data_IF_360475315189
#
_entry.id   IF_360475315189
#
_cell.length_a   1.000
_cell.length_b   1.000
_cell.length_c   1.000
_cell.angle_alpha   90.00
_cell.angle_beta   90.00
_cell.angle_gamma   90.00
#
_symmetry.space_group_name_H-M   'P 1'
#
loop_
_entity.id
_entity.type
_entity.pdbx_description
1 polymer ?
#
# COMPACT_ATOMS: atom_id res chain seq x y z
N UNK A 1 33.88 -61.72 36.97
CA UNK A 1 33.02 -61.73 36.24
C UNK A 1 33.25 -60.38 35.72
N UNK A 2 33.47 -59.91 34.74
CA UNK A 2 33.40 -58.36 33.88
C UNK A 2 32.45 -58.05 33.16
N UNK A 3 31.12 -57.31 33.54
CA UNK A 3 30.37 -56.98 32.20
C UNK A 3 30.98 -55.82 31.61
N UNK A 4 30.84 -56.23 30.27
CA UNK A 4 31.20 -55.05 29.24
C UNK A 4 30.04 -54.72 28.93
N UNK A 5 29.42 -53.28 28.87
CA UNK A 5 27.99 -52.64 28.37
C UNK A 5 28.40 -52.35 26.83
N UNK A 6 28.14 -52.09 25.77
CA UNK A 6 28.35 -51.86 24.57
C UNK A 6 28.52 -50.12 24.94
N UNK A 7 29.29 -49.80 24.41
CA UNK A 7 28.84 -48.31 23.90
C UNK A 7 27.66 -47.97 22.73
N UNK A 8 26.63 -47.08 23.12
CA UNK A 8 25.98 -46.39 21.39
C UNK A 8 27.00 -45.15 21.14
N UNK A 9 27.07 -45.91 19.97
CA UNK A 9 27.57 -44.66 19.02
C UNK A 9 26.15 -43.77 18.62
N UNK A 10 26.20 -42.88 19.17
CA UNK A 10 25.10 -41.37 18.85
C UNK A 10 25.87 -41.49 17.19
N UNK A 11 25.16 -41.89 16.14
CA UNK A 11 25.25 -40.86 14.81
C UNK A 11 24.95 -39.35 15.28
N UNK A 12 25.96 -38.57 14.88
CA UNK A 12 25.94 -36.90 14.92
C UNK A 12 25.13 -37.32 13.28
N UNK A 13 23.76 -36.56 13.32
CA UNK A 13 22.79 -36.31 12.07
C UNK A 13 23.79 -35.11 11.60
N UNK A 14 24.59 -34.88 10.93
CA UNK A 14 24.35 -33.75 10.12
C UNK A 14 23.54 -32.96 9.45
N UNK A 15 22.84 -31.98 10.13
CA UNK A 15 21.86 -31.31 9.37
C UNK A 15 22.39 -30.24 8.36
N UNK A 16 22.51 -30.42 7.23
CA UNK A 16 22.76 -29.39 6.48
C UNK A 16 21.92 -28.43 6.29
N UNK A 17 22.31 -27.41 7.32
CA UNK A 17 21.84 -26.04 6.98
C UNK A 17 21.39 -25.37 5.60
N UNK A 18 20.82 -25.60 4.91
CA UNK A 18 21.09 -24.81 3.53
C UNK A 18 20.00 -23.70 3.48
N UNK A 19 20.85 -22.21 4.24
CA UNK A 19 20.56 -21.60 4.27
C UNK A 19 20.03 -20.60 3.10
N UNK A 20 18.67 -20.98 1.95
CA UNK A 20 18.48 -20.06 1.11
C UNK A 20 18.96 -18.24 1.47
N UNK A 21 19.48 -18.14 0.67
CA UNK A 21 19.75 -16.68 0.92
C UNK A 21 18.32 -15.77 0.51
N UNK A 22 17.84 -15.06 1.53
CA UNK A 22 16.80 -14.75 1.37
C UNK A 22 16.50 -13.13 0.56
N UNK A 23 17.81 -13.05 -0.49
CA UNK A 23 17.68 -12.15 -1.72
C UNK A 23 17.66 -12.81 -3.15
N UNK A 24 17.58 -14.59 -3.04
CA UNK A 24 17.26 -14.70 -4.50
C UNK A 24 15.99 -14.53 -5.27
N UNK A 25 16.27 -13.08 -6.03
CA UNK A 25 14.93 -13.34 -6.93
C UNK A 25 14.40 -14.62 -8.48
N UNK A 26 13.13 -14.98 -7.91
CA UNK A 26 12.79 -16.29 -8.51
C UNK A 26 13.03 -15.85 -10.40
N UNK A 27 13.11 -16.19 -11.48
CA UNK A 27 13.36 -15.83 -13.14
C UNK A 27 12.07 -16.14 -13.15
N UNK A 28 11.04 -14.90 -13.68
CA UNK A 28 9.67 -15.30 -14.11
C UNK A 28 9.62 -15.09 -15.40
N UNK A 29 9.15 -15.57 -16.56
CA UNK A 29 8.19 -15.31 -17.65
C UNK A 29 6.63 -14.98 -17.72
N UNK A 30 6.35 -14.30 -18.43
CA UNK A 30 5.34 -13.84 -17.96
C UNK A 30 4.83 -13.89 -19.62
N UNK A 31 4.38 -14.69 -20.56
CA UNK A 31 3.97 -14.83 -21.98
C UNK A 31 2.40 -13.71 -21.72
N UNK A 32 2.32 -13.34 -23.20
CA UNK A 32 1.56 -12.43 -23.62
C UNK A 32 -0.21 -13.31 -23.42
N UNK A 33 -1.27 -12.93 -23.18
CA UNK A 33 -2.37 -13.50 -23.28
C UNK A 33 -2.51 -14.30 -24.30
N UNK A 34 -3.46 -15.35 -24.35
CA UNK A 34 -3.96 -15.62 -26.05
C UNK A 34 -5.60 -15.72 -26.05
N UNK A 35 -6.00 -15.36 -27.32
CA UNK A 35 -7.58 -15.26 -27.28
C UNK A 35 -7.75 -16.82 -27.79
N UNK A 36 -8.78 -16.90 -27.23
CA UNK A 36 -9.77 -17.99 -27.13
C UNK A 36 -10.53 -18.42 -28.23
N UNK A 37 -11.32 -16.97 -28.70
CA UNK A 37 -12.16 -17.02 -29.22
C UNK A 37 -12.74 -15.17 -29.15
N UNK A 38 -13.72 -14.87 -29.65
CA UNK A 38 -14.24 -13.39 -29.94
C UNK A 38 -13.59 -12.54 -30.59
N UNK A 39 -12.49 -13.34 -31.40
CA UNK A 39 -10.81 -11.89 -31.76
C UNK A 39 -9.91 -12.01 -30.85
N UNK A 40 -9.27 -10.64 -31.11
CA UNK A 40 -7.89 -10.26 -30.69
C UNK A 40 -8.08 -8.95 -29.81
N UNK A 41 -7.97 -8.93 -28.88
CA UNK A 41 -8.28 -7.55 -28.06
C UNK A 41 -6.16 -7.30 -27.85
N UNK A 42 -6.12 -6.34 -28.60
CA UNK A 42 -4.52 -5.59 -27.95
C UNK A 42 -4.58 -4.66 -26.46
N UNK A 43 -5.66 -4.10 -25.89
CA UNK A 43 -5.89 -3.72 -24.47
C UNK A 43 -6.06 -4.76 -23.55
N UNK A 44 -6.96 -5.51 -24.03
CA UNK A 44 -6.54 -7.06 -23.00
C UNK A 44 -5.28 -7.26 -22.40
N UNK A 45 -4.63 -7.80 -23.73
CA UNK A 45 -3.51 -7.89 -23.86
C UNK A 45 -2.31 -7.36 -23.06
N UNK A 46 -2.46 -6.33 -23.04
CA UNK A 46 -1.25 -5.08 -22.95
C UNK A 46 -1.96 -5.23 -21.61
N UNK A 47 -3.24 -4.71 -20.99
CA UNK A 47 -3.43 -4.52 -19.44
C UNK A 47 -2.90 -5.54 -18.48
N UNK A 48 -3.48 -6.75 -19.05
CA UNK A 48 -3.38 -7.79 -17.76
C UNK A 48 -1.54 -8.23 -18.47
N UNK A 49 -0.80 -8.07 -18.78
CA UNK A 49 0.34 -8.42 -19.33
C UNK A 49 1.30 -7.55 -18.25
N UNK A 50 1.24 -6.19 -18.35
CA UNK A 50 1.86 -5.20 -18.14
C UNK A 50 1.18 -5.22 -16.47
N UNK A 51 -0.04 -5.33 -15.86
CA UNK A 51 -0.01 -5.58 -14.49
C UNK A 51 0.90 -6.67 -13.65
N UNK A 52 0.68 -7.83 -14.25
CA UNK A 52 1.11 -9.19 -13.68
C UNK A 52 2.65 -8.70 -14.26
N UNK A 53 3.78 -8.20 -14.94
CA UNK A 53 4.70 -7.61 -14.62
C UNK A 53 4.61 -6.44 -13.94
N UNK A 54 4.33 -5.13 -13.35
CA UNK A 54 4.29 -4.03 -12.57
C UNK A 54 4.17 -5.06 -10.84
N UNK A 55 3.23 -5.74 -10.53
CA UNK A 55 3.15 -6.59 -9.82
C UNK A 55 4.30 -7.82 -9.24
N UNK A 56 4.61 -8.47 -10.40
CA UNK A 56 5.40 -9.50 -9.35
C UNK A 56 6.99 -8.54 -9.23
N UNK A 57 7.58 -7.55 -10.37
CA UNK A 57 8.57 -6.67 -10.09
C UNK A 57 8.23 -5.80 -8.53
N UNK A 58 7.32 -5.42 -8.84
CA UNK A 58 7.05 -4.65 -7.17
C UNK A 58 6.93 -5.45 -5.99
N UNK A 59 6.82 -6.83 -6.25
CA UNK A 59 6.83 -7.91 -5.18
C UNK A 59 8.34 -8.22 -4.53
N UNK A 60 9.61 -7.87 -5.61
CA UNK A 60 10.87 -7.95 -4.88
C UNK A 60 11.40 -9.35 -5.20
N UNK A 61 10.15 -10.33 -5.46
CA UNK A 61 10.76 -11.78 -5.23
C UNK A 61 10.79 -12.36 -6.91
N UNK A 62 10.45 -11.59 -7.81
CA UNK A 62 11.14 -11.81 -8.88
C UNK A 62 11.71 -11.05 -9.97
N UNK A 63 12.57 -11.37 -10.40
CA UNK A 63 13.46 -10.88 -12.32
C UNK A 63 12.23 -11.22 -13.22
N UNK A 64 11.90 -10.18 -13.68
CA UNK A 64 11.06 -10.49 -15.15
C UNK A 64 11.85 -10.80 -16.25
N UNK A 65 11.30 -12.29 -17.29
CA UNK A 65 12.30 -11.72 -18.49
C UNK A 65 12.04 -11.73 -19.32
N UNK A 66 12.43 -11.37 -20.42
CA UNK A 66 11.72 -10.68 -21.83
C UNK A 66 11.16 -11.61 -22.48
N UNK A 67 10.10 -12.22 -22.31
CA UNK A 67 9.10 -13.17 -22.49
C UNK A 67 9.43 -13.05 -24.27
N UNK A 68 9.14 -12.26 -25.35
CA UNK A 68 9.01 -12.03 -26.25
C UNK A 68 10.02 -12.84 -27.07
N UNK A 69 10.99 -13.36 -26.45
CA UNK A 69 12.50 -14.06 -27.32
C UNK A 69 12.20 -15.91 -27.38
N UNK A 70 11.54 -16.14 -26.10
CA UNK A 70 11.29 -17.28 -25.82
C UNK A 70 10.06 -18.25 -26.03
N UNK A 71 9.44 -18.02 -26.94
CA UNK A 71 8.42 -19.24 -27.79
C UNK A 71 7.25 -18.64 -28.45
N UNK A 72 6.57 -19.43 -28.92
CA UNK A 72 5.17 -19.47 -29.57
C UNK A 72 4.16 -19.22 -28.85
N UNK A 73 3.14 -18.51 -29.41
CA UNK A 73 1.67 -18.14 -28.50
C UNK A 73 0.81 -19.13 -29.03
N UNK A 74 1.58 -20.29 -28.53
CA UNK A 74 0.76 -21.79 -28.43
C UNK A 74 -0.22 -21.66 -26.87
N UNK A 75 -1.09 -22.47 -27.02
CA UNK A 75 -2.22 -22.84 -25.25
C UNK A 75 -1.45 -22.38 -24.06
N UNK A 76 -2.25 -22.51 -23.36
CA UNK A 76 -2.03 -22.63 -22.02
C UNK A 76 -2.34 -23.69 -20.77
N UNK A 77 -2.37 -24.87 -21.51
CA UNK A 77 -2.61 -26.04 -20.72
C UNK A 77 -1.38 -26.77 -21.00
N UNK A 78 -1.04 -28.18 -19.97
CA UNK A 78 -0.11 -28.98 -20.04
C UNK A 78 0.00 -29.71 -21.40
N UNK A 79 0.66 -29.69 -22.05
CA UNK A 79 0.52 -30.28 -23.76
C UNK A 79 -0.05 -29.28 -24.52
N UNK A 80 -0.37 -28.09 -24.56
CA UNK A 80 -0.61 -27.28 -25.60
C UNK A 80 0.73 -26.40 -26.31
N UNK A 81 1.43 -26.56 -25.14
CA UNK A 81 3.00 -25.51 -25.33
C UNK A 81 4.28 -26.41 -24.76
N UNK A 82 5.47 -25.91 -25.12
CA UNK A 82 6.44 -26.68 -25.30
C UNK A 82 7.33 -25.53 -23.74
N UNK A 83 7.90 -26.33 -22.93
CA UNK A 83 8.81 -24.97 -21.39
C UNK A 83 9.97 -25.06 -21.81
N UNK A 84 10.48 -26.14 -22.98
CA UNK A 84 11.76 -26.12 -23.14
C UNK A 84 12.61 -24.87 -24.11
N UNK A 85 11.86 -23.73 -24.40
CA UNK A 85 12.39 -22.26 -25.01
C UNK A 85 12.15 -21.60 -23.82
N UNK A 86 11.17 -21.46 -22.85
CA UNK A 86 11.28 -20.90 -21.33
C UNK A 86 12.28 -21.33 -20.05
N UNK A 87 13.31 -22.71 -20.29
CA UNK A 87 14.12 -23.37 -19.79
C UNK A 87 15.11 -22.87 -20.32
N UNK A 88 15.11 -22.61 -21.71
CA UNK A 88 16.85 -22.41 -22.12
C UNK A 88 16.90 -20.82 -22.33
N UNK A 89 15.47 -20.12 -21.90
CA UNK A 89 15.91 -18.70 -21.51
C UNK A 89 16.37 -18.11 -20.13
N UNK A 90 15.92 -19.27 -19.08
CA UNK A 90 16.63 -19.69 -18.02
C UNK A 90 15.50 -18.77 -16.80
N UNK A 91 13.99 -19.08 -17.59
CA UNK A 91 12.75 -19.17 -16.54
C UNK A 91 13.10 -20.37 -15.55
N UNK A 92 12.35 -20.12 -14.59
CA UNK A 92 11.96 -20.62 -13.06
C UNK A 92 10.93 -20.74 -12.97
N UNK A 93 9.79 -20.13 -13.63
CA UNK A 93 7.89 -20.06 -13.43
C UNK A 93 7.99 -19.18 -14.78
N UNK A 94 6.56 -19.51 -14.65
CA UNK A 94 6.36 -18.94 -16.29
C UNK A 94 4.74 -18.69 -16.12
N UNK A 95 4.61 -17.71 -16.17
CA UNK A 95 2.84 -17.38 -16.39
C UNK A 95 2.62 -17.22 -18.02
N UNK A 96 1.44 -18.31 -17.74
CA UNK A 96 0.62 -18.27 -19.31
C UNK A 96 -1.20 -17.73 -18.60
N UNK A 97 -1.53 -16.94 -19.82
CA UNK A 97 -2.80 -16.66 -19.49
C UNK A 97 -3.49 -16.97 -20.91
N UNK A 98 -5.18 -16.92 -21.00
CA UNK A 98 -5.47 -17.03 -21.91
C UNK A 98 -7.09 -15.80 -21.67
N UNK A 99 -7.53 -15.43 -22.78
CA UNK A 99 -9.09 -14.61 -22.74
C UNK A 99 -10.04 -15.12 -24.00
N UNK A 100 -11.57 -15.37 -23.44
CA UNK A 100 -12.79 -15.44 -24.20
C UNK A 100 -13.33 -14.26 -24.40
N UNK A 101 -13.88 -13.39 -25.48
CA UNK A 101 -14.06 -12.95 -25.74
C UNK A 101 -15.88 -12.85 -25.77
N UNK A 102 -16.72 -12.53 -25.08
CA UNK A 102 -18.02 -12.06 -25.11
C UNK A 102 -19.09 -10.92 -25.40
N UNK A 103 -19.04 -10.31 -26.72
CA UNK A 103 -19.37 -8.81 -26.29
C UNK A 103 -18.85 -7.83 -25.02
N UNK A 104 -19.65 -7.44 -23.95
CA UNK A 104 -18.41 -6.51 -23.42
C UNK A 104 -17.99 -7.29 -22.17
N UNK A 105 -18.02 -8.25 -21.94
CA UNK A 105 -17.80 -9.41 -20.84
C UNK A 105 -16.52 -10.04 -21.54
N UNK A 106 -15.47 -10.23 -20.50
CA UNK A 106 -14.01 -11.14 -21.30
C UNK A 106 -14.44 -12.41 -19.84
N UNK A 107 -13.96 -13.68 -19.97
CA UNK A 107 -13.62 -14.44 -19.21
C UNK A 107 -11.84 -14.83 -19.31
N UNK A 108 -11.12 -14.37 -18.58
CA UNK A 108 -9.73 -14.55 -17.99
C UNK A 108 -9.16 -15.77 -17.52
N UNK A 109 -8.17 -16.97 -18.19
CA UNK A 109 -7.75 -17.56 -17.23
C UNK A 109 -6.34 -17.49 -17.16
N UNK A 110 -5.35 -17.82 -15.81
CA UNK A 110 -4.71 -17.34 -15.92
C UNK A 110 -3.75 -18.82 -15.05
N UNK A 111 -2.42 -19.19 -15.36
CA UNK A 111 -1.83 -20.38 -14.92
C UNK A 111 -0.49 -19.93 -14.35
N UNK A 112 0.33 -20.38 -13.58
CA UNK A 112 1.44 -20.61 -12.93
C UNK A 112 2.21 -21.80 -12.92
N UNK A 113 3.18 -21.88 -13.96
CA UNK A 113 4.17 -22.87 -14.20
C UNK A 113 5.30 -23.14 -13.25
N UNK A 114 5.40 -23.92 -12.86
CA UNK A 114 7.56 -24.12 -12.77
C UNK A 114 7.89 -25.03 -13.47
N UNK A 115 8.92 -23.88 -14.40
CA UNK A 115 9.55 -24.48 -15.95
C UNK A 115 10.64 -25.94 -15.54
N UNK A 116 10.97 -26.24 -14.23
CA UNK A 116 12.13 -26.76 -14.13
C UNK A 116 10.99 -28.70 -13.95
N UNK A 117 10.18 -28.65 -13.20
CA UNK A 117 9.70 -29.79 -13.11
C UNK A 117 8.46 -29.94 -14.07
N UNK A 118 8.02 -28.95 -14.98
CA UNK A 118 6.86 -28.84 -16.04
C UNK A 118 5.39 -28.91 -15.03
N UNK A 119 5.58 -28.67 -13.63
CA UNK A 119 4.41 -28.97 -12.69
C UNK A 119 3.42 -27.13 -12.73
N UNK A 120 2.77 -27.56 -13.16
CA UNK A 120 1.29 -26.53 -13.14
C UNK A 120 1.12 -26.17 -11.27
N UNK A 121 1.49 -24.84 -10.81
CA UNK A 121 1.45 -24.31 -9.54
C UNK A 121 0.27 -23.85 -9.11
N UNK A 122 -0.48 -23.21 -10.15
CA UNK A 122 -1.30 -22.35 -10.04
C UNK A 122 -2.49 -22.61 -11.16
N UNK A 123 -3.55 -22.10 -10.90
CA UNK A 123 -4.64 -21.88 -11.96
C UNK A 123 -5.43 -21.54 -11.39
N UNK A 124 -6.53 -20.15 -12.08
CA UNK A 124 -7.55 -19.95 -11.75
C UNK A 124 -7.93 -19.16 -13.11
N UNK A 125 -9.77 -18.97 -12.87
CA UNK A 125 -10.19 -18.24 -13.64
C UNK A 125 -11.26 -17.24 -13.04
N UNK A 126 -11.48 -15.67 -14.28
CA UNK A 126 -11.59 -15.13 -13.55
C UNK A 126 -13.15 -14.57 -14.94
N UNK A 127 -14.02 -14.01 -14.64
CA UNK A 127 -14.71 -13.38 -15.61
C UNK A 127 -15.34 -11.83 -14.80
N UNK A 128 -15.68 -10.83 -15.71
CA UNK A 128 -15.93 -9.68 -15.86
C UNK A 128 -15.90 -8.89 -17.44
N UNK A 129 -16.20 -7.23 -17.27
CA UNK A 129 -16.12 -6.55 -17.80
C UNK A 129 -14.53 -6.54 -18.79
N UNK A 130 -14.71 -6.29 -20.25
CA UNK A 130 -13.53 -6.48 -20.85
C UNK A 130 -12.48 -5.08 -20.24
N UNK A 131 -12.91 -3.84 -19.55
CA UNK A 131 -11.53 -3.06 -19.05
C UNK A 131 -11.82 -3.41 -17.48
N UNK A 132 -11.83 -4.54 -17.26
CA UNK A 132 -11.63 -5.40 -15.92
C UNK A 132 -10.15 -6.49 -16.20
N UNK A 133 -9.81 -6.36 -17.03
CA UNK A 133 -8.32 -7.25 -17.48
C UNK A 133 -7.44 -6.84 -16.40
N UNK A 134 -7.16 -5.66 -16.45
CA UNK A 134 -6.27 -5.28 -15.41
C UNK A 134 -6.50 -5.65 -14.06
N UNK A 135 -7.87 -5.38 -13.63
CA UNK A 135 -7.90 -6.03 -11.91
C UNK A 135 -7.96 -7.89 -11.89
N UNK A 136 -8.40 -8.52 -12.81
CA UNK A 136 -8.00 -9.93 -12.79
C UNK A 136 -7.05 -10.32 -12.61
N UNK A 137 -5.73 -9.97 -13.64
CA UNK A 137 -4.33 -9.55 -13.48
C UNK A 137 -3.66 -9.64 -12.01
N UNK A 138 -4.29 -8.43 -11.00
CA UNK A 138 -3.79 -8.41 -9.49
C UNK A 138 -4.41 -9.08 -9.53
N UNK A 139 -5.43 -9.71 -9.24
CA UNK A 139 -5.96 -10.92 -8.53
C UNK A 139 -5.43 -12.03 -8.56
N UNK A 140 -4.80 -12.56 -9.76
CA UNK A 140 -4.09 -13.71 -10.22
C UNK A 140 -2.65 -13.60 -9.56
N UNK A 141 -2.23 -11.85 -9.65
CA UNK A 141 -0.99 -11.48 -8.46
C UNK A 141 -0.83 -11.66 -7.14
N UNK A 142 -2.07 -11.58 -6.80
CA UNK A 142 -2.83 -11.60 -4.79
C UNK A 142 -2.26 -13.13 -4.74
N UNK A 143 -2.99 -13.76 -5.46
CA UNK A 143 -2.88 -15.59 -5.44
C UNK A 143 -1.42 -15.74 -5.17
N UNK A 144 -0.71 -15.58 -6.65
CA UNK A 144 1.22 -16.03 -6.50
C UNK A 144 1.29 -15.66 -5.20
N UNK A 145 1.43 -14.56 -4.48
CA UNK A 145 1.77 -13.71 -3.12
C UNK A 145 1.65 -14.74 -2.20
N UNK A 146 0.03 -14.88 -2.29
CA UNK A 146 -0.27 -16.27 -1.40
C UNK A 146 -0.09 -17.59 -1.23
N UNK A 147 0.11 -18.08 -2.61
CA UNK A 147 0.99 -19.23 -2.99
C UNK A 147 2.46 -19.41 -2.02
N UNK A 148 2.89 -18.15 -1.90
CA UNK A 148 4.47 -18.07 -1.75
C UNK A 148 4.85 -17.49 -0.22
N UNK A 149 3.65 -17.01 -0.26
CA UNK A 149 4.09 -15.83 1.53
C UNK A 149 3.08 -15.92 2.42
N UNK A 150 1.95 -17.14 2.18
CA UNK A 150 0.36 -17.51 2.77
C UNK A 150 -0.02 -15.89 3.39
N UNK A 151 0.54 -15.10 2.94
CA UNK A 151 -0.47 -14.15 2.57
C UNK A 151 -0.95 -13.65 1.56
N UNK A 152 -2.67 -12.71 1.38
CA UNK A 152 -2.76 -12.49 0.26
C UNK A 152 -2.07 -10.89 -0.12
N UNK A 153 -1.58 -10.80 -1.20
CA UNK A 153 -1.23 -9.23 -1.43
C UNK A 153 -2.16 -8.28 -1.43
N UNK A 154 -1.60 -7.37 -1.79
CA UNK A 154 -2.37 -5.82 -1.79
C UNK A 154 -2.72 -5.00 -3.46
N UNK A 155 -2.22 -6.14 -4.10
CA UNK A 155 -2.61 -5.41 -5.28
C UNK A 155 -3.91 -5.30 -5.98
N UNK A 156 -4.91 -5.88 -5.95
CA UNK A 156 -5.88 -5.42 -6.04
C UNK A 156 -6.79 -4.06 -5.02
N UNK A 157 -5.92 -3.90 -4.01
CA UNK A 157 -6.03 -2.15 -3.59
C UNK A 157 -6.00 -1.44 -4.52
N UNK A 158 -6.91 0.29 -3.59
CA UNK A 158 -7.08 1.27 -4.71
C UNK A 158 -5.78 2.14 -3.56
N UNK A 159 -5.39 3.19 -4.36
CA UNK A 159 -5.06 4.38 -3.74
C UNK A 159 -5.71 5.68 -3.88
N UNK A 160 -6.60 6.34 -2.80
CA UNK A 160 -6.85 8.09 -2.89
C UNK A 160 -5.58 8.42 -2.85
N UNK A 161 -5.76 9.95 -3.40
CA UNK A 161 -4.73 11.25 -3.29
C UNK A 161 -5.01 12.19 -3.51
N UNK A 162 -4.89 13.35 -3.25
CA UNK A 162 -5.16 14.64 -3.64
C UNK A 162 -4.43 15.57 -4.59
N UNK A 163 -5.03 15.78 -5.97
CA UNK A 163 -4.69 16.17 -6.80
C UNK A 163 -5.17 17.86 -7.49
N UNK A 164 -4.15 18.52 -7.91
CA UNK A 164 -4.84 19.77 -8.70
C UNK A 164 -5.36 19.42 -10.13
N UNK A 165 -5.14 17.88 -10.58
CA UNK A 165 -5.47 18.06 -11.81
C UNK A 165 -7.18 19.14 -12.89
N UNK A 166 -7.81 19.07 -11.74
CA UNK A 166 -8.89 19.77 -11.81
C UNK A 166 -8.69 21.16 -11.85
N UNK A 167 -7.53 21.99 -11.50
CA UNK A 167 -7.72 23.64 -11.31
C UNK A 167 -7.24 23.01 -9.50
N UNK A 168 -8.77 22.76 -8.53
CA UNK A 168 -8.33 22.54 -7.53
C UNK A 168 -7.89 21.59 -6.75
N UNK A 169 -7.64 21.81 -4.94
CA UNK A 169 -7.17 20.61 -4.44
C UNK A 169 -8.22 19.65 -4.45
N UNK A 170 -8.64 18.41 -5.43
CA UNK A 170 -9.52 17.49 -4.67
C UNK A 170 -9.10 15.98 -4.65
N UNK A 171 -9.98 14.87 -4.08
CA UNK A 171 -9.47 13.80 -4.04
C UNK A 171 -10.11 13.27 -5.11
N UNK A 172 -9.03 12.04 -5.67
CA UNK A 172 -9.29 11.23 -6.42
C UNK A 172 -8.45 9.74 -5.93
N UNK A 173 -9.50 9.05 -6.88
CA UNK A 173 -8.97 7.86 -6.17
C UNK A 173 -8.73 6.44 -7.57
N UNK A 174 -7.61 6.02 -7.61
CA UNK A 174 -6.77 5.25 -9.04
C UNK A 174 -6.53 4.15 -8.43
N UNK A 175 -6.23 2.31 -9.45
CA UNK A 175 -5.74 1.12 -8.61
C UNK A 175 -4.30 1.69 -8.22
N UNK A 176 -3.52 0.94 -7.72
CA UNK A 176 -2.13 1.05 -6.79
C UNK A 176 -1.08 1.52 -7.83
N UNK A 177 -2.18 0.70 -8.98
CA UNK A 177 -0.55 0.72 -10.09
C UNK A 177 -1.15 2.47 -11.00
N UNK A 178 -1.64 3.09 -10.62
CA UNK A 178 -1.78 4.38 -10.86
C UNK A 178 -2.70 4.21 -12.21
N UNK A 179 -3.47 3.28 -12.48
CA UNK A 179 -4.60 3.35 -13.46
C UNK A 179 -5.85 3.48 -12.97
N UNK A 180 -6.92 3.50 -13.85
CA UNK A 180 -8.40 3.54 -13.63
C UNK A 180 -8.33 4.87 -12.51
N UNK A 181 -7.94 6.26 -12.81
CA UNK A 181 -8.21 7.39 -11.84
C UNK A 181 -9.69 7.94 -12.14
N UNK A 182 -9.83 8.07 -11.04
CA UNK A 182 -11.48 8.90 -10.41
C UNK A 182 -11.36 9.86 -9.41
N UNK A 183 -12.28 10.69 -10.13
CA UNK A 183 -12.02 11.92 -8.96
C UNK A 183 -13.72 12.00 -8.05
N UNK A 184 -12.97 11.97 -7.18
CA UNK A 184 -13.93 11.48 -5.66
C UNK A 184 -14.90 12.77 -5.42
N UNK A 185 -13.89 13.92 -5.31
CA UNK A 185 -15.00 15.47 -4.77
C UNK A 185 -14.85 16.52 -5.93
N UNK A 186 -15.72 17.05 -6.04
CA UNK A 186 -15.90 18.14 -7.31
C UNK A 186 -16.43 19.07 -6.89
N UNK A 187 -15.87 19.49 -5.96
CA UNK A 187 -16.89 20.83 -4.95
C UNK A 187 -16.28 22.33 -5.06
N UNK A 188 -14.97 22.46 -5.85
CA UNK A 188 -14.12 23.46 -6.51
C UNK A 188 -12.90 24.43 -5.25
N UNK A 189 -13.13 23.74 -3.73
CA UNK A 189 -12.03 24.13 -2.84
C UNK A 189 -11.08 23.12 -2.21
N UNK A 190 -10.35 23.50 -1.39
CA UNK A 190 -9.31 22.45 -1.31
C UNK A 190 -9.62 21.89 -0.20
N UNK A 191 -9.21 19.99 -0.71
CA UNK A 191 -9.45 19.17 -0.22
C UNK A 191 -8.29 18.33 0.24
N UNK A 192 -8.14 17.95 1.30
CA UNK A 192 -6.74 17.25 2.15
C UNK A 192 -7.07 16.17 3.02
N UNK A 193 -5.99 15.30 3.14
CA UNK A 193 -5.64 14.24 3.74
C UNK A 193 -6.98 13.14 4.28
N UNK A 194 -7.12 12.64 2.84
CA UNK A 194 -7.64 11.40 2.27
C UNK A 194 -7.69 9.67 3.18
N UNK A 195 -8.75 9.52 4.18
CA UNK A 195 -7.96 8.15 5.14
C UNK A 195 -9.44 7.33 4.82
N UNK A 196 -9.20 6.22 4.69
CA UNK A 196 -10.36 5.01 4.19
C UNK A 196 -10.94 4.95 5.88
N UNK A 197 -12.39 4.34 5.56
CA UNK A 197 -12.49 3.35 6.41
C UNK A 197 -12.11 2.09 6.61
N UNK A 198 -11.89 1.31 7.84
CA UNK A 198 -11.37 0.24 7.47
C UNK A 198 -12.01 -0.99 7.12
N UNK A 199 -13.63 -0.96 6.69
CA UNK A 199 -14.56 -1.93 5.86
C UNK A 199 -13.67 -1.13 4.57
N UNK A 200 -13.10 -0.36 3.96
CA UNK A 200 -12.98 0.29 2.57
C UNK A 200 -14.27 0.88 2.13
N UNK A 201 -15.30 1.01 2.44
CA UNK A 201 -16.55 1.53 2.25
C UNK A 201 -16.12 3.19 2.03
N UNK A 202 -16.14 3.84 3.06
CA UNK A 202 -16.48 5.39 3.18
C UNK A 202 -14.84 6.03 3.26
N UNK A 203 -14.77 7.26 3.05
CA UNK A 203 -13.28 8.24 2.83
C UNK A 203 -13.72 9.62 3.87
N UNK A 204 -12.74 9.46 4.25
CA UNK A 204 -12.69 10.84 5.52
C UNK A 204 -11.53 11.96 4.78
N UNK A 205 -11.96 13.21 5.04
CA UNK A 205 -11.30 14.14 4.35
C UNK A 205 -11.67 15.69 4.83
N UNK A 206 -10.41 16.50 5.02
CA UNK A 206 -10.56 17.99 5.32
C UNK A 206 -11.26 18.45 3.79
N UNK A 207 -11.97 19.02 4.18
CA UNK A 207 -12.40 20.19 2.97
C UNK A 207 -12.70 21.39 3.43
N UNK A 208 -12.27 22.54 2.84
CA UNK A 208 -12.48 23.74 3.20
C UNK A 208 -14.00 24.49 1.83
N UNK A 209 -14.29 23.60 1.75
CA UNK A 209 -16.15 24.24 0.74
C UNK A 209 -16.97 25.15 1.55
N UNK A 210 -16.90 25.63 2.80
CA UNK A 210 -17.99 26.04 4.07
C UNK A 210 -17.04 27.24 4.55
N UNK A 211 -15.66 27.47 3.89
CA UNK A 211 -15.04 28.88 4.15
C UNK A 211 -13.73 28.21 5.29
N UNK A 212 -14.52 27.33 6.39
CA UNK A 212 -13.39 26.79 7.13
C UNK A 212 -12.72 25.44 7.36
N UNK A 213 -11.82 24.91 7.24
CA UNK A 213 -11.40 23.62 7.75
C UNK A 213 -12.34 23.01 8.17
N UNK A 214 -13.50 21.59 7.83
CA UNK A 214 -14.06 20.98 8.37
C UNK A 214 -13.90 19.40 8.10
N UNK A 215 -14.11 18.24 8.46
CA UNK A 215 -13.93 17.07 8.07
C UNK A 215 -15.21 16.34 7.72
N UNK A 216 -15.43 15.72 6.38
CA UNK A 216 -16.53 14.95 6.28
C UNK A 216 -16.26 13.72 6.07
N UNK A 217 -17.16 12.84 5.98
CA UNK A 217 -17.27 11.77 5.79
C UNK A 217 -18.31 11.50 4.11
N UNK A 218 -17.81 10.70 3.06
CA UNK A 218 -18.42 10.42 2.06
C UNK A 218 -17.91 8.91 1.73
N UNK A 219 -19.33 8.45 1.08
CA UNK A 219 -19.40 6.70 1.14
C UNK A 219 -19.49 6.32 -0.26
N UNK A 220 -18.07 6.17 -1.01
CA UNK A 220 -18.08 5.33 -2.20
C UNK A 220 -18.58 5.15 -3.20
N UNK A 221 -19.97 4.28 -2.42
CA UNK A 221 -21.20 3.32 -3.71
C UNK A 221 -22.10 4.64 -3.57
N UNK A 222 -22.40 4.86 -3.08
CA UNK A 222 -23.61 5.73 -2.74
C UNK A 222 -23.52 7.14 -2.64
N UNK A 223 -22.10 7.47 -2.53
CA UNK A 223 -21.82 8.67 -2.65
C UNK A 223 -22.33 9.84 -2.09
N UNK A 224 -22.96 9.32 -1.04
CA UNK A 224 -23.87 10.25 0.49
C UNK A 224 -22.66 10.90 1.52
N UNK A 225 -22.87 11.91 1.41
CA UNK A 225 -22.09 12.63 2.40
C UNK A 225 -22.42 13.12 3.63
N UNK A 226 -21.76 13.17 4.73
CA UNK A 226 -22.00 13.95 5.80
C UNK A 226 -20.79 15.05 6.34
N UNK A 227 -21.07 15.67 7.26
CA UNK A 227 -19.92 17.08 7.68
C UNK A 227 -20.00 16.59 9.33
N UNK A 228 -18.78 15.76 9.69
CA UNK A 228 -18.53 14.83 11.11
C UNK A 228 -18.14 16.18 12.33
N UNK A 229 -17.29 17.07 11.45
CA UNK A 229 -16.64 17.87 12.58
C UNK A 229 -16.67 19.63 11.73
N UNK A 230 -17.06 20.55 12.57
CA UNK A 230 -17.10 21.44 12.28
C UNK A 230 -17.27 22.63 13.54
N UNK A 231 -16.76 22.22 13.95
CA UNK A 231 -15.92 23.20 15.18
C UNK A 231 -15.02 24.59 15.30
N UNK A 232 -15.48 25.49 16.03
CA UNK A 232 -14.41 26.70 15.19
C UNK A 232 -12.89 26.68 15.16
N UNK A 233 -11.97 27.00 14.92
CA UNK A 233 -10.95 26.84 14.27
C UNK A 233 -10.57 25.72 13.27
N UNK A 234 -9.59 25.14 13.17
CA UNK A 234 -8.83 24.06 13.01
C UNK A 234 -9.63 22.72 12.80
N UNK A 235 -10.04 21.72 11.98
CA UNK A 235 -10.63 20.43 12.19
C UNK A 235 -10.01 19.51 11.00
N UNK A 236 -8.68 19.11 11.22
CA UNK A 236 -7.57 18.40 10.04
C UNK A 236 -7.29 17.35 10.55
N UNK A 237 -6.89 16.84 9.99
CA UNK A 237 -6.02 15.25 9.80
C UNK A 237 -6.77 14.25 10.25
N UNK A 238 -8.05 13.68 9.88
CA UNK A 238 -8.67 12.84 10.39
C UNK A 238 -8.28 11.08 10.00
N UNK A 239 -8.48 10.73 11.01
CA UNK A 239 -7.78 9.04 11.03
C UNK A 239 -8.48 8.16 11.72
N UNK A 240 -9.01 7.10 10.90
CA UNK A 240 -10.12 6.50 11.51
C UNK A 240 -9.58 5.30 12.77
N UNK A 241 -9.68 4.87 13.38
CA UNK A 241 -9.88 3.78 14.22
C UNK A 241 -9.75 2.54 13.56
N UNK A 242 -8.76 1.80 14.03
CA UNK A 242 -9.07 0.04 13.00
C UNK A 242 -10.41 -0.73 13.40
N UNK A 243 -11.23 -0.69 14.91
CA UNK A 243 -12.22 -1.00 14.28
C UNK A 243 -13.57 -0.06 14.10
N UNK A 244 -13.21 0.93 13.33
CA UNK A 244 -14.19 1.72 12.83
C UNK A 244 -15.07 2.64 14.09
N UNK A 245 -14.93 2.49 14.67
CA UNK A 245 -15.95 3.08 15.70
C UNK A 245 -15.38 4.53 15.90
N UNK A 246 -14.22 5.24 16.17
CA UNK A 246 -13.73 6.53 16.03
C UNK A 246 -13.24 6.92 15.49
N UNK A 247 -12.64 8.38 15.05
CA UNK A 247 -11.78 8.86 14.45
C UNK A 247 -11.01 10.01 15.00
N UNK A 248 -9.79 10.03 14.78
CA UNK A 248 -8.71 10.66 15.91
C UNK A 248 -8.32 12.00 14.71
N UNK A 249 -8.22 13.64 15.16
CA UNK A 249 -8.02 14.38 14.60
C UNK A 249 -8.04 15.60 15.44
N UNK A 250 -6.84 16.06 14.69
CA UNK A 250 -6.46 17.91 15.29
C UNK A 250 -8.05 19.14 15.32
N UNK A 251 -8.42 19.36 16.24
CA UNK A 251 -9.07 20.60 16.19
C UNK A 251 -8.36 21.57 16.87
N UNK A 252 -8.87 23.15 17.17
CA UNK A 252 -7.96 24.37 17.47
C UNK A 252 -9.17 24.92 18.36
N UNK A 253 -10.43 24.05 18.76
CA UNK A 253 -11.60 24.95 18.83
C UNK A 253 -11.15 25.34 20.84
N UNK A 254 -10.24 25.01 21.52
CA UNK A 254 -9.91 25.09 23.28
C UNK A 254 -9.05 26.35 22.91
N UNK A 255 -8.43 26.53 22.01
CA UNK A 255 -6.91 27.54 21.73
C UNK A 255 -6.22 27.05 20.67
N UNK A 256 -5.57 26.09 21.34
CA UNK A 256 -3.96 25.55 20.33
C UNK A 256 -4.44 24.04 19.63
N UNK A 257 -4.37 23.75 19.08
CA UNK A 257 -4.42 22.37 18.06
C UNK A 257 -4.03 21.55 19.30
N UNK A 258 -5.28 20.65 19.59
CA UNK A 258 -5.00 19.19 19.99
C UNK A 258 -5.36 18.39 19.77
N UNK A 259 -5.12 16.94 19.98
CA UNK A 259 -6.04 15.75 19.33
C UNK A 259 -6.60 15.42 19.97
N UNK A 260 -8.22 14.67 19.12
CA UNK A 260 -9.26 14.71 19.86
C UNK A 260 -9.74 13.51 19.30
N UNK A 261 -10.71 12.65 19.68
CA UNK A 261 -11.27 11.55 19.05
C UNK A 261 -12.86 11.84 18.88
N UNK A 262 -13.50 11.69 17.87
CA UNK A 262 -14.71 11.76 17.53
C UNK A 262 -15.84 10.79 17.12
N UNK A 263 -16.97 10.17 17.53
CA UNK A 263 -17.25 8.95 17.14
C UNK A 263 -17.55 9.04 15.59
N UNK A 264 -17.70 7.83 14.69
CA UNK A 264 -17.63 7.76 13.47
C UNK A 264 -19.01 9.26 12.63
N UNK A 265 -20.11 8.95 13.54
CA UNK A 265 -21.44 9.90 13.54
C UNK A 265 -21.54 11.31 13.69
N UNK A 266 -20.29 11.63 14.51
CA UNK A 266 -19.78 13.44 14.87
C UNK A 266 -20.34 13.83 16.24
N UNK A 267 -21.34 12.64 16.45
CA UNK A 267 -21.66 13.41 18.13
C UNK A 267 -21.19 12.98 19.44
N UNK A 268 -20.12 12.18 19.68
CA UNK A 268 -19.57 12.19 20.87
C UNK A 268 -18.10 12.36 20.73
N UNK A 269 -17.83 13.79 21.57
CA UNK A 269 -16.27 14.28 21.28
C UNK A 269 -15.62 14.08 22.38
N UNK A 270 -14.52 13.56 22.50
CA UNK A 270 -13.15 13.23 23.61
C UNK A 270 -11.65 13.63 23.18
N UNK A 271 -11.57 14.93 24.10
CA UNK A 271 -10.06 15.78 23.81
C UNK A 271 -9.35 15.03 24.69
N UNK A 272 -8.18 14.17 24.09
CA UNK A 272 -7.06 13.26 24.30
C UNK A 272 -5.73 14.25 24.57
N UNK A 273 -5.40 14.90 23.86
CA UNK A 273 -4.43 15.88 24.62
C UNK A 273 -4.49 17.47 25.42
N UNK A 274 -4.01 17.86 26.18
CA UNK A 274 -3.88 19.60 26.62
C UNK A 274 -2.71 19.69 27.23
N UNK A 275 -2.36 20.34 25.83
CA UNK A 275 -1.16 21.17 26.13
C UNK A 275 -1.26 22.73 25.60
N UNK A 276 0.17 23.52 25.98
CA UNK A 276 -0.01 25.01 25.07
C UNK A 276 0.81 24.62 23.92
N UNK A 277 1.30 23.32 23.03
CA UNK A 277 1.45 23.48 21.92
C UNK A 277 0.96 22.50 20.80
N UNK A 278 1.50 22.88 19.59
CA UNK A 278 0.29 22.07 18.45
C UNK A 278 0.54 20.83 18.36
N UNK A 279 -0.23 20.02 18.60
CA UNK A 279 -0.73 18.81 18.26
C UNK A 279 -1.80 18.25 17.28
N UNK A 280 -0.86 17.86 16.28
CA UNK A 280 -1.69 17.22 14.96
C UNK A 280 -1.21 15.54 14.39
N UNK A 281 -1.94 15.52 13.52
CA UNK A 281 -1.28 14.19 12.39
C UNK A 281 -1.20 12.85 13.18
N UNK A 282 -2.51 12.53 13.71
CA UNK A 282 -2.63 11.46 14.59
C UNK A 282 -2.55 10.60 13.71
N UNK A 283 -2.21 8.72 13.96
CA UNK A 283 -2.04 7.94 13.70
C UNK A 283 -2.30 6.84 14.64
N UNK A 284 -3.82 5.86 14.49
CA UNK A 284 -3.67 4.53 15.61
C UNK A 284 -2.41 3.21 14.63
N UNK A 285 -2.36 3.01 15.91
CA UNK A 285 -1.76 1.94 16.63
C UNK A 285 -2.80 0.53 15.92
N UNK A 286 -2.42 -0.34 15.07
CA UNK A 286 -3.59 -1.70 14.21
C UNK A 286 -4.47 -2.11 15.30
N UNK A 287 -4.10 -2.20 16.93
CA UNK A 287 -4.55 -2.72 18.15
C UNK A 287 -5.81 -2.08 18.53
N UNK A 288 -6.04 -0.29 17.79
CA UNK A 288 -6.06 0.88 18.38
C UNK A 288 -6.07 1.07 20.10
N UNK A 289 -5.03 0.27 20.51
CA UNK A 289 -4.47 1.14 21.82
C UNK A 289 -3.51 2.16 21.73
N UNK A 290 -3.23 2.80 21.04
CA UNK A 290 -2.17 3.67 21.13
C UNK A 290 -2.27 4.63 19.94
N UNK A 291 -1.74 5.83 20.08
CA UNK A 291 -2.12 6.99 18.87
C UNK A 291 -0.74 7.57 18.56
N UNK A 292 0.15 7.53 17.27
CA UNK A 292 1.16 8.57 17.42
C UNK A 292 0.63 9.53 16.77
N UNK A 293 1.54 10.66 16.77
CA UNK A 293 1.27 11.98 16.79
C UNK A 293 2.40 12.95 16.70
N UNK A 294 1.89 14.35 16.07
CA UNK A 294 3.17 15.07 15.87
C UNK A 294 2.66 16.35 17.26
N UNK A 295 3.98 16.86 17.80
CA UNK A 295 3.77 17.25 19.18
C UNK A 295 5.00 18.29 18.42
N UNK A 296 4.92 19.70 19.03
CA UNK A 296 6.03 20.71 19.14
C UNK A 296 6.10 21.03 20.69
N UNK A 297 5.86 20.60 21.35
CA UNK A 297 5.68 20.68 22.90
C UNK A 297 7.22 20.84 23.53
N UNK A 298 8.38 20.05 23.03
CA UNK A 298 9.41 20.29 23.50
C UNK A 298 10.51 21.38 22.21
N UNK A 299 9.86 21.93 21.36
CA UNK A 299 9.98 23.18 21.00
C UNK A 299 10.26 23.22 19.40
N UNK A 300 10.65 21.71 19.12
CA UNK A 300 10.38 21.38 17.74
C UNK A 300 9.89 20.40 17.17
N UNK A 301 8.75 20.50 16.21
CA UNK A 301 7.92 19.06 15.67
C UNK A 301 8.27 17.93 16.16
N UNK A 302 8.35 16.72 16.72
CA UNK A 302 8.55 15.53 16.85
C UNK A 302 7.54 14.67 16.87
N UNK A 303 7.64 13.43 16.93
CA UNK A 303 6.20 11.96 16.98
C UNK A 303 6.57 11.47 18.23
N UNK A 304 5.71 11.78 18.78
CA UNK A 304 5.00 11.00 20.05
C UNK A 304 4.25 9.87 20.35
N UNK A 305 3.94 9.51 21.08
CA UNK A 305 3.23 8.00 21.53
C UNK A 305 2.12 8.41 22.49
N UNK A 306 1.35 7.88 22.77
CA UNK A 306 0.06 8.14 23.85
C UNK A 306 -0.85 6.91 23.84
N UNK A 307 -1.47 6.36 24.70
CA UNK A 307 -2.39 5.97 25.01
C UNK A 307 -3.68 5.87 24.44
N UNK A 308 -4.39 5.59 23.83
CA UNK A 308 -5.54 5.22 22.82
C UNK A 308 -6.69 6.33 23.88
N UNK A 309 -6.44 6.81 24.79
CA UNK A 309 -7.52 7.59 25.96
C UNK A 309 -6.72 8.94 26.27
N UNK A 310 -5.58 8.73 25.93
CA UNK A 310 -4.65 10.44 26.11
C UNK A 310 -3.62 10.14 27.23
N UNK A 311 -3.88 9.03 27.79
CA UNK A 311 -2.51 8.90 29.11
C UNK A 311 -1.30 7.85 28.72
N UNK A 312 -0.38 9.01 29.21
CA UNK A 312 1.26 8.43 29.23
C UNK A 312 1.99 8.91 27.94
N UNK A 313 1.99 10.13 27.49
CA UNK A 313 2.69 10.32 26.62
C UNK A 313 3.91 10.37 26.55
N UNK A 314 4.76 9.86 25.59
CA UNK A 314 5.98 10.03 25.27
C UNK A 314 6.76 10.19 23.79
N UNK A 315 8.11 10.84 24.02
CA UNK A 315 8.73 10.94 22.78
C UNK A 315 9.36 9.70 22.35
N UNK A 316 8.82 9.75 20.80
CA UNK A 316 9.39 8.58 20.02
C UNK A 316 10.81 9.04 19.23
N UNK A 317 10.49 10.11 18.22
CA UNK A 317 11.74 10.48 17.96
C UNK A 317 12.62 11.29 18.57
N UNK A 318 13.66 10.77 18.57
CA UNK A 318 15.30 11.46 19.32
C UNK A 318 15.74 11.91 18.48
N UNK A 319 16.29 11.80 17.17
CA UNK A 319 17.10 12.23 16.36
C UNK A 319 16.37 13.51 15.15
N UNK A 320 17.17 14.65 14.75
CA UNK A 320 16.57 15.50 14.10
C UNK A 320 15.86 16.94 15.02
N UNK A 321 15.70 17.70 13.91
CA UNK A 321 14.69 18.88 14.26
C UNK A 321 13.52 18.72 14.05
N UNK A 322 13.08 18.51 13.28
CA UNK A 322 11.67 18.34 12.52
C UNK A 322 11.24 17.03 12.02
N UNK A 323 10.49 16.38 13.05
CA UNK A 323 9.66 15.12 12.37
C UNK A 323 8.30 15.23 12.31
N UNK A 324 7.55 14.76 11.47
CA UNK A 324 6.27 15.48 10.65
C UNK A 324 5.75 13.35 10.38
N UNK A 325 4.39 13.42 10.30
CA UNK A 325 3.36 12.46 9.06
C UNK A 325 3.56 10.74 10.09
N UNK A 326 3.15 11.01 11.09
CA UNK A 326 3.34 9.12 11.59
C UNK A 326 2.47 8.35 10.80
N UNK A 327 2.52 7.16 10.56
CA UNK A 327 1.92 6.19 9.93
C UNK A 327 2.36 4.81 10.78
N UNK A 328 1.44 4.22 11.43
CA UNK A 328 1.78 2.98 12.41
C UNK A 328 1.61 1.83 10.67
N UNK A 329 2.73 0.58 11.17
CA UNK A 329 2.62 -0.47 10.51
C UNK A 329 1.49 -1.17 10.93
N UNK A 330 0.27 -1.94 10.05
CA UNK A 330 -0.82 -2.94 10.28
C UNK A 330 -0.28 -3.77 11.05
N UNK A 331 1.45 -4.25 10.76
CA UNK A 331 1.68 -5.29 11.98
C UNK A 331 1.80 -4.64 13.60
N UNK A 332 1.85 -3.88 13.36
CA UNK A 332 2.40 -2.97 14.94
C UNK A 332 3.78 -2.45 15.30
N UNK A 333 4.79 -3.66 14.65
CA UNK A 333 5.96 -3.66 14.58
C UNK A 333 6.83 -2.20 14.44
N UNK A 334 6.60 -1.44 13.29
CA UNK A 334 6.80 -0.29 13.00
C UNK A 334 6.28 1.35 12.90
N UNK A 335 6.94 2.49 12.82
CA UNK A 335 5.90 3.68 12.72
C UNK A 335 6.97 4.15 11.30
N UNK A 336 6.08 4.50 10.18
CA UNK A 336 7.12 5.66 9.28
C UNK A 336 6.74 7.11 9.65
N UNK A 337 7.48 7.97 9.24
CA UNK A 337 7.81 9.31 9.66
C UNK A 337 8.26 10.07 8.72
N UNK A 338 8.14 11.73 8.20
CA UNK A 338 8.99 11.97 7.85
C UNK A 338 9.91 13.13 8.75
N UNK A 339 11.31 12.84 8.51
CA UNK A 339 12.13 13.73 8.53
C UNK A 339 12.65 15.00 7.88
N UNK A 340 12.83 15.77 8.19
CA UNK A 340 13.21 17.25 7.32
C UNK A 340 15.21 16.84 7.23
N UNK A 341 15.62 17.44 6.21
CA UNK A 341 16.98 17.06 5.96
C UNK A 341 17.28 18.06 5.01
N UNK A 342 18.75 18.36 4.78
CA UNK A 342 18.43 20.30 3.96
C UNK A 342 18.14 20.12 3.00
N UNK A 343 18.26 19.08 1.95
CA UNK A 343 16.90 18.68 0.55
C UNK A 343 15.18 18.87 1.07
N UNK A 344 15.13 18.58 1.95
CA UNK A 344 13.39 18.50 1.99
C UNK A 344 13.54 17.58 3.20
N UNK A 345 12.05 16.64 2.98
CA UNK A 345 11.92 15.93 3.63
C UNK A 345 12.24 14.18 3.57
N UNK A 346 12.53 13.25 4.22
CA UNK A 346 12.70 11.91 3.96
C UNK A 346 12.28 11.21 4.43
N UNK A 347 11.69 9.61 4.14
CA UNK A 347 10.83 8.81 4.93
C UNK A 347 11.68 8.18 5.93
N UNK A 348 11.42 8.09 6.86
CA UNK A 348 11.85 7.02 8.18
C UNK A 348 10.94 6.28 8.71
N UNK A 349 12.15 5.06 9.36
CA UNK A 349 10.72 3.80 10.11
C UNK A 349 11.19 3.77 10.86
N UNK A 350 10.41 3.37 12.08
CA UNK A 350 11.72 3.57 13.40
C UNK A 350 10.59 2.57 14.19
N UNK A 351 10.83 1.66 15.43
CA UNK A 351 10.10 0.56 16.16
C UNK A 351 9.27 1.38 17.17
N UNK A 352 8.42 0.82 17.20
CA UNK A 352 7.05 1.70 18.79
C UNK A 352 8.16 2.25 20.14
N UNK A 353 9.11 1.56 20.08
CA UNK A 353 10.39 1.86 21.56
C UNK A 353 11.23 3.16 20.96
N UNK A 354 11.12 3.36 20.10
CA UNK A 354 12.06 4.58 19.43
C UNK A 354 13.83 4.13 18.99
N UNK A 355 13.83 2.43 18.70
CA UNK A 355 15.04 1.84 18.30
C UNK A 355 14.78 1.84 17.13
N UNK A 356 16.02 0.95 16.52
CA UNK A 356 16.26 0.99 14.41
C UNK A 356 15.38 2.23 13.77
N UNK A 357 16.14 3.23 13.85
CA UNK A 357 15.57 4.84 13.41
C UNK A 357 16.10 3.98 11.77
N UNK A 358 15.32 3.64 10.31
CA UNK A 358 15.92 3.71 9.27
C UNK A 358 15.34 4.37 8.31
N UNK A 359 16.63 5.26 7.52
CA UNK A 359 15.97 6.27 6.43
C UNK A 359 15.67 5.28 5.42
N UNK A 360 14.81 5.82 4.79
CA UNK A 360 14.28 4.88 2.97
C UNK A 360 14.34 5.47 1.91
N UNK A 361 14.02 6.81 2.03
CA UNK A 361 14.56 7.22 0.98
C UNK A 361 15.90 8.60 0.81
N UNK A 362 15.81 9.25 0.37
CA UNK A 362 17.09 10.02 0.04
C UNK A 362 17.42 10.93 -1.26
N UNK A 363 16.35 10.54 -2.03
CA UNK A 363 16.42 11.43 -3.52
C UNK A 363 15.19 12.40 -3.32
N UNK A 364 14.83 13.76 -3.38
CA UNK A 364 14.23 14.87 -3.63
C UNK A 364 13.38 14.96 -2.24
N UNK A 365 12.37 15.68 -2.15
CA UNK A 365 11.37 15.41 -1.03
C UNK A 365 10.20 14.58 -1.05
N UNK A 366 10.38 13.76 0.02
CA UNK A 366 9.13 12.57 0.23
C UNK A 366 7.99 13.01 1.39
N UNK A 367 6.70 12.86 1.13
CA UNK A 367 6.64 12.97 2.29
C UNK A 367 5.14 11.99 2.13
N UNK A 368 4.14 12.33 3.47
CA UNK A 368 2.66 11.63 4.03
C UNK A 368 3.22 10.03 3.53
N UNK A 369 3.95 9.41 3.81
CA UNK A 369 4.21 8.04 3.48
C UNK A 369 3.21 7.40 4.88
N UNK A 370 2.26 6.08 4.02
CA UNK A 370 1.02 5.46 4.00
C UNK A 370 1.44 3.58 4.14
N UNK A 371 1.45 2.98 5.02
CA UNK A 371 1.54 1.79 4.23
C UNK A 371 0.34 0.77 3.67
N UNK A 372 0.58 0.04 2.74
CA UNK A 372 -0.58 -1.08 2.40
C UNK A 372 -0.61 -2.15 3.42
N UNK A 373 -2.12 -2.42 3.17
CA UNK A 373 -2.75 -3.20 4.04
C UNK A 373 -2.50 -4.04 4.88
N UNK A 374 -1.22 -4.71 3.95
CA UNK A 374 -0.49 -6.56 4.70
C UNK A 374 0.75 -5.87 4.99
N UNK A 375 1.40 -4.69 5.09
CA UNK A 375 2.54 -3.79 5.66
C UNK A 375 3.45 -4.04 4.79
N UNK A 376 3.74 -4.45 3.26
CA UNK A 376 5.06 -5.11 2.83
C UNK A 376 5.17 -3.76 1.92
N UNK A 377 3.88 -2.52 1.79
CA UNK A 377 4.73 -1.41 0.86
C UNK A 377 4.02 -0.22 1.43
N UNK A 378 4.37 0.65 0.72
CA UNK A 378 4.22 2.42 1.15
C UNK A 378 4.02 3.07 0.20
N UNK A 379 3.18 3.58 0.10
CA UNK A 379 2.77 4.64 -0.45
C UNK A 379 3.04 6.09 -0.50
N UNK A 380 3.59 6.82 -0.84
CA UNK A 380 4.47 7.95 -0.46
C UNK A 380 3.82 9.22 -1.51
N UNK A 381 4.41 10.55 -1.28
CA UNK A 381 4.08 11.42 -2.48
C UNK A 381 5.54 12.22 -2.56
N UNK A 382 6.39 12.05 -3.47
CA UNK A 382 7.58 12.90 -3.96
C UNK A 382 8.26 13.53 -5.19
N UNK A 383 8.97 14.26 -4.45
CA UNK A 383 9.14 15.49 -6.24
C UNK A 383 10.36 15.44 -7.08
N UNK A 384 10.81 14.11 -6.36
CA UNK A 384 11.95 13.44 -7.44
C UNK A 384 11.78 13.71 -9.01
N UNK A 385 10.70 13.53 -9.69
CA UNK A 385 10.26 13.80 -10.99
C UNK A 385 10.32 14.80 -11.65
N UNK A 386 10.76 16.29 -10.50
CA UNK A 386 9.84 17.80 -11.30
C UNK A 386 8.74 18.15 -11.27
N UNK A 387 8.28 17.60 -10.51
CA UNK A 387 6.67 17.70 -9.35
C UNK A 387 6.71 17.14 -8.25
N UNK A 388 5.40 17.01 -8.15
CA UNK A 388 5.06 16.40 -7.03
C UNK A 388 3.64 14.93 -7.56
N UNK A 389 4.41 14.09 -7.05
CA UNK A 389 3.90 12.89 -7.13
C UNK A 389 4.06 11.81 -6.70
N UNK A 390 2.59 10.66 -7.04
CA UNK A 390 2.85 9.59 -5.79
C UNK A 390 3.70 8.26 -6.31
N UNK A 391 4.39 7.71 -5.44
CA UNK A 391 5.17 6.67 -5.27
C UNK A 391 4.60 5.98 -5.09
N UNK A 392 5.05 4.06 -4.75
CA UNK A 392 5.06 3.06 -3.61
C UNK A 392 6.58 2.59 -3.91
N UNK A 393 6.96 1.89 -2.94
CA UNK A 393 7.97 1.20 -2.74
C UNK A 393 7.60 -0.15 -1.70
N UNK A 394 8.78 -0.77 -1.39
CA UNK A 394 8.81 -1.69 -0.43
C UNK A 394 9.19 -1.21 0.74
N UNK A 395 8.59 -2.09 1.96
CA UNK A 395 8.45 -1.67 3.41
C UNK A 395 10.23 -1.45 4.38
N UNK A 396 11.20 -1.85 2.99
CA UNK A 396 12.48 -1.94 2.93
C UNK A 396 12.95 -0.96 1.94
N UNK A 397 12.33 0.03 1.91
CA UNK A 397 12.84 1.32 1.15
C UNK A 397 13.01 1.29 -0.06
N UNK A 398 13.02 0.16 -0.78
CA UNK A 398 13.69 -0.76 -2.30
C UNK A 398 12.34 -0.61 -2.74
N UNK A 399 12.90 -0.52 -4.62
CA UNK A 399 11.86 -0.61 -5.42
C UNK A 399 10.70 0.64 -5.66
N UNK A 400 11.50 1.69 -5.19
CA UNK A 400 10.76 2.91 -5.73
C UNK A 400 10.15 3.16 -7.22
N UNK A 401 8.59 3.05 -6.88
CA UNK A 401 7.90 3.28 -8.54
C UNK A 401 7.42 4.36 -8.29
N UNK A 402 7.30 5.11 -9.76
CA UNK A 402 6.00 6.11 -9.59
C UNK A 402 4.67 5.69 -10.38
N UNK A 403 3.83 5.80 -10.03
CA UNK A 403 2.11 5.10 -10.25
C UNK A 403 1.78 6.13 -10.50
N UNK A 404 1.71 7.78 -10.07
CA UNK A 404 0.61 8.84 -10.46
C UNK A 404 0.90 9.30 -11.66
N UNK A 405 0.07 9.45 -12.71
CA UNK A 405 0.68 9.93 -14.29
C UNK A 405 0.22 11.19 -14.58
N UNK A 406 -0.96 11.76 -13.73
CA UNK A 406 -1.49 13.18 -13.66
C UNK A 406 -0.46 14.21 -13.81
N UNK A 407 1.14 14.23 -13.40
CA UNK A 407 1.69 15.24 -13.40
C UNK A 407 1.90 16.34 -12.48
N UNK A 408 2.81 16.43 -11.49
CA UNK A 408 2.94 17.54 -10.91
C UNK A 408 2.43 17.92 -9.65
N UNK A 409 1.44 17.71 -9.05
CA UNK A 409 0.85 18.04 -7.81
C UNK A 409 0.14 17.23 -7.19
N UNK A 410 0.44 15.75 -7.04
CA UNK A 410 -0.46 14.47 -6.05
C UNK A 410 0.67 14.48 -5.17
N UNK A 411 -0.30 14.64 -4.13
CA UNK A 411 0.12 14.42 -2.60
C UNK A 411 -1.00 13.35 -2.14
N UNK A 412 -0.88 13.71 -0.80
CA UNK A 412 -1.21 12.93 0.58
C UNK A 412 -1.93 11.65 0.19
N UNK A 413 -1.13 10.27 -0.38
CA UNK A 413 -1.61 9.23 -0.84
C UNK A 413 -2.34 8.52 0.55
N UNK A 414 -2.74 7.44 0.44
CA UNK A 414 -3.51 6.35 1.24
C UNK A 414 -3.90 5.23 0.73
N UNK A 415 -3.60 4.12 0.83
CA UNK A 415 -4.06 3.20 0.34
C UNK A 415 -5.07 2.41 0.70
N UNK A 416 -6.23 1.97 0.44
CA UNK A 416 -7.47 1.35 0.75
C UNK A 416 -6.51 -0.20 1.28
N UNK A 417 -8.20 -0.53 2.69
CA UNK A 417 -7.85 -1.52 2.69
C UNK A 417 -8.62 -2.78 1.79
N UNK A 418 -8.16 -3.61 2.22
CA UNK A 418 -8.68 -4.89 0.61
C UNK A 418 -10.17 -4.62 0.65
N UNK A 419 -10.03 -4.99 -0.84
CA UNK A 419 -11.95 -4.53 -1.23
C UNK A 419 -12.65 -6.24 -1.25
#
# INVERSE_FOLDING_TARGET
MLFLLPAMLCADQEYLEVTASADRKIALAVAPPVSQGGGENSEITRNASDALRFDMELSGRFTILDATRAGGISGIRPGEFDLAPWRAAGAEYLIKSAYLLNGESTIMEFRLYDVTSGRQLLAKRYSGKNKDARKMAHSFSDEILLLQTKEKGPFTGKIAFVSKKSGNKEIYLMDYDGHNVQRITANGSINLNPDFSPNGREIIYTSYKKGNSNLYRRDLFSTAEARISAHPGINITGRWSPDGSRIALALSKDGNAEIYAISKDGRQLTRLTRTGAIETSPAWSPDGGKIAFLSDRLGKPQIFVMNANGSDPYRLTTSGDYNVSPSWSPKGDRILYCRQHSGGFQIHSITPDGNDDLQLTSEGSNEHPRWSPDGRFITFSSTRGGGQSIYVMRADGSGQTRVSRSGNSDSHPVWSPRW
#
